data_IF_374040507318
#
_entry.id   IF_374040507318
#
_cell.length_a   1.000
_cell.length_b   1.000
_cell.length_c   1.000
_cell.angle_alpha   90.00
_cell.angle_beta   90.00
_cell.angle_gamma   90.00
#
_symmetry.space_group_name_H-M   'P 1'
#
loop_
_entity.id
_entity.type
_entity.pdbx_description
1 polymer ?
#
# COMPACT_ATOMS: atom_id res chain seq x y z
N UNK A 1 -5.90 15.51 -33.09
CA UNK A 1 -5.29 14.98 -31.67
C UNK A 1 -5.41 16.49 -31.41
N UNK A 2 -6.12 16.76 -30.48
CA UNK A 2 -6.03 18.21 -29.55
C UNK A 2 -4.32 18.70 -29.47
N UNK A 3 -3.86 19.57 -30.24
CA UNK A 3 -2.83 20.03 -30.21
C UNK A 3 -2.86 20.62 -28.69
N UNK A 4 -1.95 20.42 -27.27
CA UNK A 4 -1.98 21.71 -26.47
C UNK A 4 -1.03 22.32 -26.20
N UNK A 5 0.04 22.74 -27.39
CA UNK A 5 0.90 23.32 -27.29
C UNK A 5 0.57 25.00 -27.04
N UNK A 6 -0.42 24.73 -27.72
CA UNK A 6 -1.06 26.44 -27.53
C UNK A 6 -1.86 27.07 -25.82
N UNK A 7 -1.39 25.74 -24.76
CA UNK A 7 -1.97 25.74 -23.24
C UNK A 7 -0.87 26.56 -22.89
N UNK A 8 -0.84 28.17 -22.55
CA UNK A 8 -0.02 28.59 -21.45
C UNK A 8 0.30 27.97 -19.90
N UNK A 9 1.02 28.62 -19.13
CA UNK A 9 0.92 28.52 -17.52
C UNK A 9 -0.17 29.13 -17.15
N UNK A 10 -0.59 30.35 -17.75
CA UNK A 10 -1.48 31.40 -17.38
C UNK A 10 -2.82 31.35 -17.82
N UNK A 11 -3.06 29.90 -18.90
CA UNK A 11 -4.27 29.48 -19.32
C UNK A 11 -4.79 28.14 -17.87
N UNK A 12 -3.71 28.15 -17.49
CA UNK A 12 -3.97 26.86 -16.74
C UNK A 12 -4.23 27.99 -15.38
N UNK A 13 -3.81 28.55 -14.75
CA UNK A 13 -4.04 29.32 -13.57
C UNK A 13 -5.74 29.74 -13.83
N UNK A 14 -5.89 30.41 -15.13
CA UNK A 14 -7.29 30.65 -15.56
C UNK A 14 -8.49 29.78 -15.22
N UNK A 15 -8.21 28.55 -15.82
CA UNK A 15 -8.67 26.82 -15.88
C UNK A 15 -8.83 27.27 -14.07
N UNK A 16 -8.20 27.22 -13.04
CA UNK A 16 -8.02 26.96 -11.48
C UNK A 16 -8.85 27.94 -11.00
N UNK A 17 -8.60 29.39 -11.67
CA UNK A 17 -9.63 30.16 -10.97
C UNK A 17 -10.94 30.30 -11.29
N UNK A 18 -11.45 29.65 -12.57
CA UNK A 18 -12.65 29.36 -12.98
C UNK A 18 -13.68 27.92 -11.96
N UNK A 19 -12.19 27.03 -11.58
CA UNK A 19 -12.45 25.71 -10.60
C UNK A 19 -13.07 26.32 -9.44
N UNK A 20 -12.06 27.22 -8.84
CA UNK A 20 -12.53 27.64 -7.36
C UNK A 20 -13.67 28.48 -6.99
N UNK A 21 -13.92 29.26 -8.26
CA UNK A 21 -15.18 30.55 -8.26
C UNK A 21 -16.41 29.56 -8.67
N UNK A 22 -16.50 28.72 -9.18
CA UNK A 22 -17.67 27.63 -9.29
C UNK A 22 -17.93 26.44 -8.44
N UNK A 23 -16.76 25.68 -7.83
CA UNK A 23 -16.84 25.30 -6.88
C UNK A 23 -16.52 23.37 -8.01
N UNK A 24 -16.05 22.57 -7.03
CA UNK A 24 -15.40 21.14 -8.18
C UNK A 24 -16.95 20.64 -8.73
N UNK A 25 -17.68 20.66 -8.12
CA UNK A 25 -19.01 19.73 -8.60
C UNK A 25 -19.56 20.08 -10.39
N UNK A 26 -19.26 21.58 -9.56
CA UNK A 26 -20.09 22.31 -11.13
C UNK A 26 -19.79 22.35 -11.92
N UNK A 27 -17.87 22.53 -11.72
CA UNK A 27 -16.89 23.17 -12.62
C UNK A 27 -17.02 21.64 -13.67
N UNK A 28 -16.57 20.26 -13.30
CA UNK A 28 -17.27 19.06 -13.81
C UNK A 28 -18.18 18.93 -14.62
N UNK A 29 -19.69 19.46 -13.84
CA UNK A 29 -20.97 18.96 -14.56
C UNK A 29 -20.65 20.03 -15.79
N UNK A 30 -20.15 20.99 -15.73
CA UNK A 30 -20.61 22.27 -16.43
C UNK A 30 -19.29 21.75 -18.14
N UNK A 31 -18.68 21.47 -18.10
CA UNK A 31 -17.38 20.92 -18.82
C UNK A 31 -17.41 19.53 -19.51
N UNK A 32 -18.02 18.52 -18.64
CA UNK A 32 -18.50 17.19 -18.86
C UNK A 32 -17.83 15.95 -18.68
N UNK A 33 -16.79 16.49 -17.53
CA UNK A 33 -15.84 15.61 -17.00
C UNK A 33 -15.78 14.92 -15.68
N UNK A 34 -15.61 13.94 -15.15
CA UNK A 34 -15.70 12.94 -14.09
C UNK A 34 -14.95 13.62 -13.18
N UNK A 35 -14.51 13.11 -11.66
CA UNK A 35 -13.95 13.39 -10.55
C UNK A 35 -12.74 12.42 -10.87
N UNK A 36 -11.51 13.17 -10.63
CA UNK A 36 -10.23 12.66 -11.65
C UNK A 36 -9.79 11.31 -9.84
N UNK A 37 -9.87 10.21 -10.06
CA UNK A 37 -8.91 9.23 -9.26
C UNK A 37 -7.84 9.20 -9.73
N UNK A 38 -7.37 9.11 -10.54
CA UNK A 38 -6.22 9.30 -10.74
C UNK A 38 -5.21 10.26 -11.76
N UNK A 39 -4.33 10.68 -11.04
CA UNK A 39 -3.23 12.14 -11.54
C UNK A 39 -4.16 13.41 -10.99
N UNK A 40 -3.56 13.92 -9.65
CA UNK A 40 -4.77 14.92 -9.36
C UNK A 40 -3.40 16.43 -9.43
N UNK A 41 -4.20 17.16 -10.07
CA UNK A 41 -2.99 18.54 -9.81
C UNK A 41 -3.28 19.19 -8.64
N UNK A 42 -1.93 19.44 -8.24
CA UNK A 42 -1.54 20.38 -6.90
C UNK A 42 -1.06 22.00 -7.25
N UNK A 43 -2.00 22.63 -6.94
CA UNK A 43 -1.98 24.30 -6.81
C UNK A 43 -2.57 25.23 -5.60
N UNK A 44 -1.29 25.70 -5.20
CA UNK A 44 -2.00 26.53 -3.69
C UNK A 44 -2.28 25.81 -2.48
N UNK A 45 -2.08 24.87 -2.58
CA UNK A 45 -2.25 23.70 -1.26
C UNK A 45 -3.51 23.46 -1.38
N UNK A 46 -4.22 23.43 -2.66
CA UNK A 46 -5.24 22.66 -3.39
C UNK A 46 -5.30 21.96 -4.61
N UNK A 47 -6.27 20.86 -4.22
CA UNK A 47 -6.19 19.55 -5.11
C UNK A 47 -7.22 20.20 -6.39
N UNK A 48 -6.36 19.55 -7.60
CA UNK A 48 -8.02 19.76 -8.99
C UNK A 48 -7.38 18.87 -9.66
N UNK A 49 -8.59 18.11 -10.62
CA UNK A 49 -9.02 17.43 -11.69
C UNK A 49 -8.07 17.40 -12.70
N UNK A 50 -6.72 16.94 -12.99
CA UNK A 50 -5.47 16.92 -13.50
C UNK A 50 -6.15 17.38 -15.23
N UNK A 51 -7.10 16.42 -15.54
CA UNK A 51 -7.68 16.10 -16.89
C UNK A 51 -8.53 17.56 -17.05
N UNK A 52 -9.74 17.89 -15.81
CA UNK A 52 -10.49 18.79 -16.60
C UNK A 52 -10.25 19.95 -16.53
N UNK A 53 -9.08 20.48 -15.50
CA UNK A 53 -8.29 21.59 -15.34
C UNK A 53 -7.77 21.68 -17.07
N UNK A 54 -7.06 21.14 -17.42
CA UNK A 54 -6.15 21.32 -18.63
C UNK A 54 -7.43 20.85 -19.75
N UNK A 55 -8.18 20.60 -20.15
CA UNK A 55 -9.36 20.41 -20.62
C UNK A 55 -9.78 21.83 -21.25
N UNK A 56 -10.30 22.77 -19.74
CA UNK A 56 -10.66 24.39 -20.20
C UNK A 56 -9.65 24.98 -19.93
N UNK A 57 -8.15 24.74 -19.52
CA UNK A 57 -7.03 25.29 -19.91
C UNK A 57 -7.17 25.83 -21.81
N UNK A 58 -7.33 24.89 -22.29
CA UNK A 58 -7.24 24.59 -23.98
C UNK A 58 -8.76 25.99 -24.10
N UNK A 59 -9.77 26.45 -23.46
CA UNK A 59 -10.59 27.30 -23.85
C UNK A 59 -10.28 28.51 -23.92
N UNK A 60 -9.09 28.57 -22.74
CA UNK A 60 -8.48 29.83 -22.51
C UNK A 60 -7.81 30.48 -23.71
N UNK A 61 -6.58 29.23 -24.26
CA UNK A 61 -5.88 29.27 -25.04
C UNK A 61 -6.60 29.53 -26.69
N UNK A 62 -7.50 28.64 -27.26
CA UNK A 62 -8.45 28.08 -28.34
C UNK A 62 -9.61 28.75 -28.68
N UNK A 63 -10.20 29.70 -27.24
CA UNK A 63 -11.62 29.79 -26.91
C UNK A 63 -12.68 28.47 -27.10
N UNK A 64 -12.14 26.94 -27.31
CA UNK A 64 -12.92 26.04 -27.18
C UNK A 64 -12.19 25.19 -26.02
N UNK A 65 -13.08 24.44 -25.15
CA UNK A 65 -12.70 23.50 -24.36
C UNK A 65 -12.69 22.14 -24.88
N UNK A 66 -11.87 21.20 -24.54
CA UNK A 66 -11.33 19.75 -24.97
C UNK A 66 -12.25 19.01 -24.07
N UNK A 67 -13.02 18.60 -24.38
CA UNK A 67 -13.90 17.15 -23.69
C UNK A 67 -12.93 16.26 -23.46
N UNK A 68 -13.56 15.14 -22.66
CA UNK A 68 -12.95 14.03 -22.01
C UNK A 68 -12.89 13.22 -23.10
N UNK A 69 -13.37 12.74 -23.67
CA UNK A 69 -13.45 11.99 -25.33
C UNK A 69 -11.78 12.22 -26.10
N UNK A 70 -11.44 13.54 -25.88
CA UNK A 70 -10.65 14.06 -27.05
C UNK A 70 -8.94 14.07 -26.58
N UNK A 71 -9.37 13.71 -25.39
CA UNK A 71 -7.56 12.77 -24.91
C UNK A 71 -7.70 11.67 -25.49
N UNK A 72 -7.17 11.24 -26.34
CA UNK A 72 -6.96 10.41 -26.80
C UNK A 72 -5.27 9.35 -26.63
N UNK A 73 -4.57 10.05 -25.42
CA UNK A 73 -3.35 9.91 -24.64
C UNK A 73 -3.31 8.51 -23.39
N UNK A 74 -4.27 8.25 -23.45
CA UNK A 74 -4.19 7.44 -21.90
C UNK A 74 -4.78 7.82 -21.03
N UNK A 75 -3.98 7.39 -19.91
CA UNK A 75 -4.30 7.98 -17.97
C UNK A 75 -3.61 8.64 -18.27
N UNK A 76 -2.68 9.62 -18.71
CA UNK A 76 -1.24 9.80 -18.25
C UNK A 76 -1.05 11.84 -19.33
N UNK A 77 -1.72 11.73 -20.11
CA UNK A 77 -1.40 12.47 -21.53
C UNK A 77 -1.49 14.17 -20.57
N UNK A 78 -2.47 14.70 -19.73
CA UNK A 78 -2.78 15.77 -18.92
C UNK A 78 -1.84 15.61 -17.93
N UNK A 79 -1.19 14.93 -17.40
CA UNK A 79 0.12 15.00 -16.31
C UNK A 79 1.28 15.65 -17.18
N UNK A 80 1.54 14.91 -17.81
CA UNK A 80 2.65 15.19 -18.89
C UNK A 80 2.61 16.49 -19.30
N UNK A 81 1.88 17.64 -19.89
CA UNK A 81 1.57 18.58 -20.18
C UNK A 81 1.81 19.15 -19.37
N UNK A 82 0.83 19.39 -18.20
CA UNK A 82 0.88 19.58 -16.93
C UNK A 82 2.28 19.91 -16.23
N UNK A 83 2.80 18.92 -16.12
CA UNK A 83 4.41 18.83 -15.72
C UNK A 83 5.47 20.18 -16.52
N UNK A 84 5.09 19.77 -17.80
CA UNK A 84 6.22 20.44 -18.55
C UNK A 84 5.69 22.17 -18.52
N UNK A 85 4.97 22.43 -17.92
CA UNK A 85 4.14 23.61 -17.60
C UNK A 85 4.78 24.52 -16.29
N UNK A 86 4.88 22.99 -15.19
CA UNK A 86 5.31 23.86 -14.26
C UNK A 86 4.56 23.66 -13.03
N UNK A 87 3.80 22.55 -13.40
CA UNK A 87 2.89 22.24 -11.94
C UNK A 87 2.90 21.13 -11.60
N UNK A 88 2.85 20.90 -10.51
CA UNK A 88 2.41 19.56 -9.19
C UNK A 88 1.50 18.61 -10.10
N UNK A 89 1.78 17.50 -10.31
CA UNK A 89 0.58 16.57 -10.79
C UNK A 89 1.09 15.36 -10.20
N UNK A 90 0.29 14.34 -9.20
CA UNK A 90 0.05 13.29 -8.51
C UNK A 90 0.60 12.58 -9.40
N UNK A 91 0.93 11.11 -9.07
CA UNK A 91 0.61 9.92 -9.78
C UNK A 91 -0.28 9.33 -9.51
N UNK A 92 -1.25 8.17 -10.24
CA UNK A 92 -1.99 7.03 -9.57
C UNK A 92 -1.72 6.73 -8.37
N UNK A 93 -1.68 6.65 -7.23
CA UNK A 93 -1.00 6.51 -5.78
C UNK A 93 0.10 7.28 -4.42
N UNK A 94 0.00 8.49 -5.27
CA UNK A 94 0.99 9.88 -4.72
C UNK A 94 -0.36 10.63 -4.31
N UNK A 95 -0.70 10.06 -2.77
CA UNK A 95 -1.80 11.74 -2.69
C UNK A 95 -1.07 12.44 -1.50
N UNK A 96 -0.99 13.51 -1.99
CA UNK A 96 -0.07 14.65 -1.73
C UNK A 96 -0.79 14.67 0.24
N UNK A 97 0.12 15.47 0.68
CA UNK A 97 0.62 15.27 2.46
C UNK A 97 -1.41 15.91 2.63
N UNK A 98 -1.71 15.07 3.77
CA UNK A 98 -2.91 15.47 4.41
C UNK A 98 -2.64 17.23 5.32
N UNK A 99 -1.68 17.68 5.32
CA UNK A 99 -1.59 18.79 6.38
C UNK A 99 -0.64 19.28 5.77
N UNK A 100 -1.31 20.20 4.75
CA UNK A 100 -0.74 21.85 4.52
C UNK A 100 0.50 22.03 4.27
N UNK A 101 1.28 21.45 4.09
CA UNK A 101 3.04 21.79 3.80
C UNK A 101 3.48 21.12 2.34
N UNK A 102 4.22 22.22 1.95
CA UNK A 102 5.01 21.71 0.69
C UNK A 102 5.79 20.45 1.07
N UNK A 103 5.96 19.70 -0.06
CA UNK A 103 6.69 17.73 -0.24
C UNK A 103 8.40 18.36 0.63
N UNK A 104 8.98 18.12 1.30
CA UNK A 104 10.11 17.94 1.52
C UNK A 104 10.81 16.33 1.54
N UNK A 105 12.03 16.50 0.67
CA UNK A 105 13.15 15.18 0.53
C UNK A 105 13.78 15.01 1.77
N UNK A 106 13.18 13.36 1.76
CA UNK A 106 13.96 12.82 2.87
C UNK A 106 15.55 13.17 3.25
N UNK A 107 15.97 13.25 2.24
CA UNK A 107 17.81 13.92 1.82
C UNK A 107 18.42 15.08 3.07
N UNK A 108 16.81 16.24 2.81
CA UNK A 108 17.32 17.69 2.95
C UNK A 108 16.84 17.59 4.59
N UNK A 109 15.64 16.75 5.01
CA UNK A 109 15.23 16.56 6.10
C UNK A 109 16.48 15.88 7.05
N UNK A 110 16.95 14.70 6.41
CA UNK A 110 18.06 13.82 7.31
C UNK A 110 17.62 12.01 7.28
N UNK A 111 17.94 11.43 7.15
CA UNK A 111 17.24 9.91 6.82
C UNK A 111 17.13 9.54 8.76
N UNK A 112 17.44 10.31 9.48
CA UNK A 112 16.87 9.67 10.64
C UNK A 112 15.57 10.26 11.31
N UNK A 113 15.53 11.79 10.81
CA UNK A 113 14.30 12.65 11.36
C UNK A 113 13.05 12.04 10.40
N UNK A 114 13.39 11.88 8.76
CA UNK A 114 12.42 11.43 8.44
C UNK A 114 11.82 9.94 8.62
N UNK A 115 12.95 8.78 8.88
CA UNK A 115 12.23 7.45 9.83
C UNK A 115 11.32 7.88 10.85
N UNK A 116 11.94 8.47 11.84
CA UNK A 116 11.39 8.79 13.08
C UNK A 116 9.68 9.33 12.52
N UNK A 117 9.57 10.50 11.99
CA UNK A 117 8.45 11.52 11.42
C UNK A 117 7.55 10.15 11.31
N UNK A 118 8.23 9.29 9.72
CA UNK A 118 7.27 7.89 9.23
C UNK A 118 6.74 6.93 10.07
N UNK A 119 7.66 6.70 11.65
CA UNK A 119 7.40 5.95 12.15
C UNK A 119 5.89 6.57 13.12
N UNK A 120 6.14 7.80 13.69
CA UNK A 120 5.05 8.08 14.68
C UNK A 120 3.42 8.11 13.57
N UNK A 121 3.51 8.55 12.44
CA UNK A 121 2.42 8.53 11.23
C UNK A 121 2.09 6.97 10.78
N UNK A 122 2.85 5.92 10.64
CA UNK A 122 3.17 4.43 10.77
C UNK A 122 2.13 3.66 11.55
N UNK A 123 2.54 3.76 13.24
CA UNK A 123 1.64 3.72 13.97
C UNK A 123 0.66 3.74 13.91
N UNK A 124 0.22 5.26 13.57
CA UNK A 124 -1.50 5.75 13.49
C UNK A 124 -2.49 5.21 12.51
N UNK A 125 -1.74 4.63 11.71
CA UNK A 125 -1.89 3.78 10.15
C UNK A 125 -2.05 2.86 10.83
N UNK A 126 -1.36 2.20 11.44
CA UNK A 126 -1.45 0.20 11.60
C UNK A 126 -2.36 0.13 13.33
N UNK A 127 -2.92 1.44 13.22
CA UNK A 127 -4.08 1.26 14.24
C UNK A 127 -4.60 1.20 14.24
N UNK A 128 -5.20 2.45 13.04
CA UNK A 128 -6.77 2.19 12.13
C UNK A 128 -6.48 0.61 11.40
N UNK A 129 -5.43 -0.07 11.42
CA UNK A 129 -5.38 -1.26 10.95
C UNK A 129 -6.20 -2.42 11.56
N UNK A 130 -5.51 -2.17 13.21
CA UNK A 130 -6.05 -3.08 14.01
C UNK A 130 -7.50 -2.54 14.56
N UNK A 131 -7.87 -1.58 14.27
CA UNK A 131 -9.43 -1.18 14.50
C UNK A 131 -10.82 -2.21 13.79
N UNK A 132 -9.82 -2.91 12.62
CA UNK A 132 -10.64 -3.57 11.26
C UNK A 132 -10.38 -5.26 11.86
N UNK A 133 -11.66 -5.56 11.75
CA UNK A 133 -11.05 -7.37 12.05
C UNK A 133 -10.64 -7.75 11.02
N UNK A 134 -9.51 -8.72 10.80
CA UNK A 134 -8.44 -9.10 9.95
C UNK A 134 -8.24 -8.07 8.67
N UNK A 135 -8.43 -6.44 9.70
CA UNK A 135 -7.35 -5.65 8.78
C UNK A 135 -6.24 -5.57 8.67
N UNK A 136 -5.32 -5.28 7.41
CA UNK A 136 -4.22 -5.14 7.20
C UNK A 136 -4.15 -4.15 6.64
N UNK A 137 -2.49 -3.80 6.18
CA UNK A 137 -2.01 -2.38 5.39
C UNK A 137 -0.73 -3.45 4.24
N UNK A 138 -0.97 -3.14 3.23
CA UNK A 138 0.17 -3.38 2.37
C UNK A 138 1.58 -2.35 2.70
N UNK A 139 2.50 -3.13 2.17
CA UNK A 139 3.53 -2.06 2.18
C UNK A 139 3.93 -0.48 2.03
N UNK A 140 2.81 -1.00 0.19
CA UNK A 140 2.82 0.04 -0.73
C UNK A 140 1.90 1.40 -0.13
N UNK A 141 0.70 0.80 0.52
CA UNK A 141 -0.02 1.65 1.27
C UNK A 141 0.75 2.30 2.38
N UNK A 142 0.61 1.72 3.33
CA UNK A 142 2.05 2.15 4.82
C UNK A 142 2.83 3.56 3.82
N UNK A 143 3.40 2.82 3.19
CA UNK A 143 4.62 4.42 2.40
C UNK A 143 3.95 5.48 1.68
N UNK A 144 2.52 5.01 1.45
CA UNK A 144 1.91 6.53 0.55
C UNK A 144 1.89 7.17 2.00
N UNK A 145 0.75 6.48 2.88
CA UNK A 145 0.09 7.12 4.12
C UNK A 145 0.99 7.49 5.20
N UNK A 146 2.49 7.30 5.20
CA UNK A 146 3.30 8.05 6.18
C UNK A 146 4.14 9.14 5.18
N UNK A 147 4.33 8.90 4.20
CA UNK A 147 4.87 10.32 3.24
C UNK A 147 4.15 11.46 3.27
N UNK A 148 2.76 10.85 2.85
CA UNK A 148 1.50 11.71 2.97
C UNK A 148 1.40 12.72 4.11
N UNK A 149 1.49 11.59 5.60
CA UNK A 149 1.28 12.10 6.83
C UNK A 149 2.13 12.85 7.16
N UNK A 150 3.18 12.75 7.11
CA UNK A 150 4.28 13.62 7.59
C UNK A 150 5.03 14.70 6.27
N UNK A 151 4.00 15.00 5.28
CA UNK A 151 4.58 15.65 4.11
C UNK A 151 6.55 15.29 3.70
N UNK A 152 7.10 14.22 4.04
CA UNK A 152 8.51 14.27 4.01
C UNK A 152 8.34 13.26 2.73
N UNK A 153 8.88 13.19 1.84
CA UNK A 153 8.94 11.88 0.72
C UNK A 153 10.39 11.34 -0.18
N UNK A 154 10.19 10.45 -0.35
CA UNK A 154 11.97 9.76 -0.74
C UNK A 154 11.26 9.37 -2.61
N UNK A 155 12.87 9.00 -2.94
CA UNK A 155 12.53 8.46 -4.41
C UNK A 155 13.10 7.09 -3.89
N UNK A 156 14.08 6.53 -3.11
CA UNK A 156 14.59 5.28 -2.70
C UNK A 156 13.59 4.54 -2.53
N UNK A 157 13.89 2.87 -3.02
CA UNK A 157 13.07 2.51 -2.90
C UNK A 157 12.60 1.41 -1.87
N UNK A 158 10.94 1.13 -1.52
CA UNK A 158 10.69 0.81 -0.37
C UNK A 158 11.74 -0.03 0.74
N UNK A 159 12.12 -0.89 0.12
CA UNK A 159 12.93 -1.21 0.88
C UNK A 159 13.94 -1.37 1.42
N UNK A 160 14.77 -0.27 1.06
CA UNK A 160 15.79 0.46 1.84
C UNK A 160 15.15 1.11 3.45
N UNK A 161 14.09 1.66 3.91
CA UNK A 161 13.45 2.41 4.63
C UNK A 161 12.09 2.04 5.14
N UNK A 162 11.48 1.14 4.99
CA UNK A 162 10.13 0.37 5.70
C UNK A 162 10.46 -0.38 6.75
N UNK A 163 11.40 -1.36 6.57
CA UNK A 163 11.59 -2.22 7.39
C UNK A 163 12.38 -1.32 8.58
N UNK A 164 13.19 -0.31 8.73
CA UNK A 164 13.57 0.44 9.90
C UNK A 164 12.35 1.64 10.57
N UNK A 165 11.67 1.88 9.44
CA UNK A 165 10.30 2.48 10.45
C UNK A 165 9.72 1.31 11.02
N UNK A 166 9.41 0.47 10.20
CA UNK A 166 8.25 -0.62 11.15
C UNK A 166 8.79 -1.77 12.16
N UNK A 167 10.75 -1.29 12.28
CA UNK A 167 11.47 -1.60 13.19
C UNK A 167 11.34 -0.74 14.55
N UNK A 168 11.06 0.64 14.45
CA UNK A 168 11.05 1.84 15.30
C UNK A 168 9.56 1.58 15.54
N UNK A 169 8.26 1.62 15.39
CA UNK A 169 7.05 0.89 15.33
C UNK A 169 6.78 -0.39 16.11
N UNK A 170 7.88 -1.02 16.08
CA UNK A 170 7.61 -2.70 17.18
C UNK A 170 8.72 -2.45 18.38
N UNK A 171 9.70 -1.31 18.57
CA UNK A 171 10.24 -1.45 19.42
C UNK A 171 9.58 -0.16 20.46
N UNK A 172 8.89 0.61 19.45
CA UNK A 172 7.17 1.50 20.29
C UNK A 172 6.07 0.73 21.10
N UNK A 173 6.37 -0.21 20.57
CA UNK A 173 4.96 -1.55 20.67
C UNK A 173 5.52 -2.00 22.08
N UNK A 174 6.70 -2.77 22.02
CA UNK A 174 7.74 -3.49 23.29
C UNK A 174 7.62 -2.58 24.34
N UNK A 175 7.80 -1.10 24.13
CA UNK A 175 8.00 -0.27 25.29
C UNK A 175 6.59 0.18 25.95
N UNK A 176 5.83 -0.09 25.60
CA UNK A 176 4.29 0.09 25.50
C UNK A 176 3.48 -0.92 25.88
N UNK A 177 4.23 -2.18 26.40
CA UNK A 177 3.89 -3.68 26.44
C UNK A 177 2.41 -3.62 25.51
N UNK A 178 2.26 -3.44 24.19
CA UNK A 178 1.52 -3.97 23.22
C UNK A 178 1.92 -4.48 22.28
N UNK A 179 1.04 -5.32 21.74
CA UNK A 179 1.18 -5.90 20.68
C UNK A 179 1.25 -5.52 19.48
N UNK A 180 2.29 -6.50 18.66
CA UNK A 180 2.99 -5.98 17.74
C UNK A 180 2.46 -5.36 16.16
N UNK A 181 2.40 -3.99 16.36
CA UNK A 181 1.24 -3.40 15.03
C UNK A 181 2.18 -3.67 14.02
N UNK A 182 3.41 -3.69 13.79
CA UNK A 182 4.36 -4.72 12.66
C UNK A 182 3.61 -5.48 11.94
N UNK A 183 2.66 -6.46 12.87
CA UNK A 183 2.24 -7.90 11.92
C UNK A 183 1.01 -7.36 11.24
N UNK A 184 0.62 -5.69 11.45
CA UNK A 184 -0.32 -5.72 10.36
C UNK A 184 0.36 -5.46 8.87
N UNK A 185 1.18 -5.41 8.73
CA UNK A 185 1.88 -4.71 7.95
C UNK A 185 2.78 -5.91 6.53
N UNK A 186 1.89 -5.93 5.45
CA UNK A 186 2.32 -7.19 4.61
C UNK A 186 2.48 -6.72 3.61
N UNK A 187 3.36 -7.84 2.92
CA UNK A 187 3.88 -7.29 1.35
C UNK A 187 2.20 -8.31 0.66
N UNK A 188 2.94 -7.91 -1.05
CA UNK A 188 2.01 -8.09 -2.10
C UNK A 188 1.54 -9.90 -2.08
N UNK A 189 2.29 -10.42 -1.22
CA UNK A 189 1.69 -11.82 -0.94
C UNK A 189 1.02 -12.03 0.04
N UNK A 190 0.90 -11.00 0.86
CA UNK A 190 -0.11 -11.30 2.02
C UNK A 190 1.01 -11.61 3.11
N UNK A 191 2.13 -11.57 3.33
CA UNK A 191 3.31 -12.60 4.14
C UNK A 191 4.01 -11.08 4.84
N UNK A 192 4.34 -11.44 6.06
CA UNK A 192 5.10 -10.24 7.06
C UNK A 192 6.53 -10.55 6.16
N UNK A 193 7.26 -9.19 6.54
CA UNK A 193 8.71 -9.48 6.15
C UNK A 193 9.42 -9.66 6.95
N UNK A 194 10.85 -9.62 6.00
CA UNK A 194 11.93 -10.25 6.72
C UNK A 194 12.04 -9.75 8.11
N UNK A 195 12.04 -8.44 7.90
CA UNK A 195 12.65 -7.62 9.27
C UNK A 195 11.73 -7.78 10.71
N UNK A 196 10.48 -8.79 9.98
CA UNK A 196 9.36 -8.91 11.11
C UNK A 196 9.80 -10.16 12.24
N UNK A 197 10.37 -11.38 12.15
CA UNK A 197 11.05 -12.18 12.81
C UNK A 197 12.20 -11.64 13.52
N UNK A 198 12.92 -10.69 13.05
CA UNK A 198 13.85 -9.84 14.11
C UNK A 198 13.26 -9.14 15.02
N UNK A 199 12.04 -8.22 14.69
CA UNK A 199 11.57 -7.58 15.77
C UNK A 199 10.80 -8.18 16.83
N UNK A 200 10.20 -9.52 16.45
CA UNK A 200 9.98 -10.92 17.40
C UNK A 200 10.50 -11.15 18.17
N UNK A 201 12.05 -11.34 17.51
CA UNK A 201 13.35 -11.33 18.95
C UNK A 201 13.79 -10.38 19.79
N UNK A 202 13.65 -8.89 19.18
CA UNK A 202 14.01 -7.84 20.08
C UNK A 202 12.64 -7.46 21.30
N UNK A 203 11.53 -7.85 20.69
CA UNK A 203 10.42 -7.43 21.83
C UNK A 203 9.96 -8.80 22.78
N UNK A 204 9.94 -9.87 22.50
CA UNK A 204 9.66 -11.25 23.14
C UNK A 204 11.31 -12.07 23.70
N UNK A 205 12.43 -12.19 22.71
CA UNK A 205 13.34 -12.67 23.12
C UNK A 205 13.38 -14.02 22.55
N UNK A 206 12.38 -14.05 20.98
CA UNK A 206 12.06 -15.74 20.71
C UNK A 206 12.43 -15.26 19.23
N UNK A 207 12.62 -16.62 18.33
CA UNK A 207 12.50 -16.37 16.82
C UNK A 207 11.34 -17.42 16.71
N UNK A 208 10.51 -16.51 15.99
CA UNK A 208 9.36 -17.77 15.29
C UNK A 208 9.45 -18.53 14.60
N UNK A 209 8.78 -19.99 14.68
CA UNK A 209 9.07 -21.40 13.88
C UNK A 209 8.37 -20.70 12.04
N UNK A 210 7.58 -19.88 12.24
CA UNK A 210 6.72 -19.83 10.98
C UNK A 210 6.26 -17.89 11.66
N UNK A 211 6.89 -17.16 10.89
CA UNK A 211 6.97 -15.67 11.31
C UNK A 211 4.83 -15.07 10.44
N UNK A 212 4.75 -15.86 9.56
CA UNK A 212 3.13 -15.12 8.96
C UNK A 212 2.30 -16.20 10.42
N UNK A 213 1.86 -17.02 10.75
CA UNK A 213 1.74 -17.94 11.51
C UNK A 213 1.35 -16.83 13.21
N UNK A 214 3.11 -16.64 13.24
CA UNK A 214 3.25 -15.41 14.77
C UNK A 214 2.37 -14.08 14.66
N UNK A 215 2.58 -13.68 13.08
CA UNK A 215 1.92 -12.32 12.95
C UNK A 215 0.19 -12.44 12.85
N UNK A 216 -0.23 -13.68 12.78
CA UNK A 216 -1.47 -14.09 12.92
C UNK A 216 -2.43 -13.75 14.15
N UNK A 217 -1.25 -14.78 15.08
CA UNK A 217 -1.31 -14.12 16.24
C UNK A 217 -1.53 -12.73 17.00
N UNK A 218 -0.41 -12.26 16.84
CA UNK A 218 0.09 -10.95 16.79
C UNK A 218 -1.46 -9.67 16.31
N UNK A 219 -1.57 -9.81 15.00
CA UNK A 219 -2.81 -9.25 14.64
C UNK A 219 -4.11 -9.71 15.31
N UNK A 220 -4.49 -10.74 15.65
CA UNK A 220 -5.55 -11.26 16.77
C UNK A 220 -5.79 -10.07 18.17
N UNK A 221 -4.23 -10.03 18.55
CA UNK A 221 -4.37 -9.78 19.79
C UNK A 221 -4.09 -7.90 19.99
N UNK A 222 -4.20 -7.33 18.39
CA UNK A 222 -4.15 -5.93 18.22
C UNK A 222 -5.46 -5.83 17.76
N UNK A 223 -6.28 -6.54 17.71
CA UNK A 223 -7.29 -6.36 17.23
C UNK A 223 -8.58 -6.42 18.87
N UNK A 224 -8.01 -6.85 19.57
CA UNK A 224 -8.50 -7.26 21.10
C UNK A 224 -7.79 -6.04 21.78
N UNK A 225 -6.95 -5.82 21.95
CA UNK A 225 -6.46 -4.82 22.63
C UNK A 225 -7.04 -3.19 22.21
N UNK A 226 -6.86 -3.09 21.09
CA UNK A 226 -7.32 -1.67 20.26
C UNK A 226 -9.17 -1.81 20.00
N UNK A 227 -9.93 -3.00 20.61
CA UNK A 227 -11.46 -2.72 20.14
C UNK A 227 -11.60 -2.38 18.56
N UNK A 228 -11.03 -3.81 18.12
CA UNK A 228 -12.02 -3.32 16.81
C UNK A 228 -13.58 -3.83 16.52
N UNK A 229 -14.23 -2.51 16.34
CA UNK A 229 -15.86 -2.65 16.75
C UNK A 229 -16.46 -4.11 15.99
N UNK A 230 -15.82 -4.70 15.36
CA UNK A 230 -16.24 -6.09 14.24
C UNK A 230 -15.87 -6.89 15.05
N UNK A 231 -14.71 -7.36 15.72
CA UNK A 231 -14.15 -8.04 16.61
C UNK A 231 -15.98 -9.28 16.81
N UNK A 232 -15.38 -10.41 16.59
CA UNK A 232 -16.21 -11.24 17.19
C UNK A 232 -17.13 -11.48 18.53
N UNK A 233 -17.61 -11.46 19.23
CA UNK A 233 -18.06 -12.00 20.76
C UNK A 233 -17.28 -12.83 21.34
N UNK A 234 -16.54 -14.13 20.76
CA UNK A 234 -15.79 -14.92 20.85
C UNK A 234 -14.50 -14.88 21.54
N UNK A 235 -14.02 -13.20 21.13
CA UNK A 235 -12.50 -12.64 20.49
C UNK A 235 -12.04 -13.27 19.47
N UNK A 236 -12.60 -13.47 18.57
CA UNK A 236 -11.83 -13.87 16.79
C UNK A 236 -10.75 -14.95 17.04
N UNK A 237 -10.55 -15.04 15.73
CA UNK A 237 -9.31 -16.26 15.90
C UNK A 237 -8.51 -15.81 15.07
N UNK A 238 -6.88 -16.38 15.17
CA UNK A 238 -5.69 -16.03 14.67
C UNK A 238 -6.05 -16.39 12.77
N UNK A 239 -5.61 -15.47 12.19
CA UNK A 239 -5.85 -16.02 10.85
C UNK A 239 -4.96 -15.35 10.17
N UNK A 240 -4.19 -16.05 8.41
CA UNK A 240 -3.20 -15.92 7.67
C UNK A 240 -4.21 -14.87 6.80
N UNK A 241 -3.51 -13.92 6.11
CA UNK A 241 -4.13 -13.01 5.14
C UNK A 241 -4.62 -14.13 4.19
N UNK A 242 -5.76 -13.36 3.31
CA UNK A 242 -6.32 -14.54 2.56
C UNK A 242 -5.36 -14.84 1.57
N UNK A 243 -5.31 -14.27 1.11
CA UNK A 243 -3.96 -14.10 -0.14
C UNK A 243 -2.98 -15.77 -0.07
N UNK A 244 -2.63 -15.39 1.44
CA UNK A 244 -1.49 -16.93 2.00
C UNK A 244 -1.76 -17.88 2.11
N UNK A 245 -3.14 -17.70 3.11
CA UNK A 245 -4.04 -18.85 3.08
C UNK A 245 -4.11 -19.68 1.86
N UNK A 246 -4.48 -18.44 0.38
CA UNK A 246 -4.98 -19.54 -0.35
C UNK A 246 -3.83 -20.14 -1.03
N UNK A 247 -2.80 -19.14 -1.19
CA UNK A 247 -1.28 -20.19 -2.13
C UNK A 247 -0.68 -21.15 -0.92
N UNK A 248 -0.75 -20.90 0.93
CA UNK A 248 -0.44 -22.28 1.27
C UNK A 248 -1.50 -23.16 1.04
N UNK A 249 -2.41 -23.46 1.03
CA UNK A 249 -3.83 -24.41 0.83
C UNK A 249 -3.31 -25.10 -0.67
N UNK A 250 -3.09 -23.95 -1.55
CA UNK A 250 -2.71 -24.63 -3.15
C UNK A 250 -1.54 -25.73 -2.84
N UNK A 251 -0.34 -24.91 -2.41
CA UNK A 251 1.09 -25.91 -1.73
C UNK A 251 0.83 -27.20 -1.57
N UNK A 252 -0.04 -26.81 -0.22
CA UNK A 252 -0.14 -28.61 0.28
C UNK A 252 -1.26 -29.40 -0.56
N UNK A 253 -2.09 -28.71 -1.16
CA UNK A 253 -2.76 -30.13 -2.12
C UNK A 253 -1.85 -30.68 -3.60
N UNK A 254 -0.55 -29.42 -3.91
CA UNK A 254 0.15 -29.77 -4.81
C UNK A 254 1.16 -31.09 -3.97
N UNK A 255 1.20 -30.90 -2.89
CA UNK A 255 2.47 -31.96 -2.38
C UNK A 255 2.34 -32.70 -2.95
N UNK A 256 3.47 -34.04 -3.70
CA UNK A 256 2.97 -35.21 -3.29
C UNK A 256 2.95 -36.08 -2.27
N UNK A 257 1.57 -36.67 -2.02
CA UNK A 257 1.94 -37.76 -0.80
C UNK A 257 3.14 -38.67 -1.33
N UNK A 258 3.78 -38.45 -0.73
CA UNK A 258 4.86 -39.50 0.19
C UNK A 258 4.36 -40.79 0.52
N UNK A 259 3.57 -41.75 0.12
CA UNK A 259 3.25 -42.94 -0.27
C UNK A 259 4.52 -43.54 0.65
N UNK A 260 4.58 -44.09 1.82
CA UNK A 260 5.51 -45.14 2.59
C UNK A 260 6.15 -46.32 1.40
N UNK A 261 6.64 -46.47 0.67
CA UNK A 261 6.39 -47.93 -0.09
C UNK A 261 6.90 -48.87 1.51
N UNK A 262 6.27 -49.67 1.17
CA UNK A 262 6.74 -50.83 1.98
C UNK A 262 7.97 -51.82 1.55
N UNK A 263 8.70 -52.01 1.95
CA UNK A 263 9.90 -52.82 1.39
C UNK A 263 9.71 -53.83 2.33
N UNK A 264 10.61 -55.32 1.39
CA UNK A 264 10.52 -56.46 1.87
C UNK A 264 11.42 -56.43 2.88
N UNK A 265 11.15 -57.45 4.27
CA UNK A 265 12.21 -56.92 5.44
C UNK A 265 13.44 -58.03 5.63
N UNK A 266 13.19 -58.73 4.31
CA UNK A 266 14.47 -59.78 4.21
C UNK A 266 15.15 -59.25 3.52
N UNK A 267 14.79 -58.70 2.13
CA UNK A 267 15.60 -58.27 1.00
C UNK A 267 15.72 -56.51 0.12
N UNK A 268 14.81 -56.24 1.23
CA UNK A 268 14.73 -54.80 1.36
C UNK A 268 14.26 -53.90 -0.07
N UNK A 269 13.74 -55.12 -0.94
CA UNK A 269 13.22 -54.67 -2.31
C UNK A 269 11.70 -53.86 -2.03
N UNK A 270 11.57 -52.78 -3.23
CA UNK A 270 10.09 -52.89 -2.85
C UNK A 270 9.26 -53.52 -3.11
N UNK A 271 7.93 -53.95 -1.91
CA UNK A 271 6.93 -54.64 -2.61
C UNK A 271 5.97 -53.77 -3.60
N UNK A 272 5.62 -54.99 -4.12
CA UNK A 272 4.28 -54.34 -5.11
C UNK A 272 2.90 -54.40 -3.91
N UNK A 273 1.95 -53.82 -4.79
CA UNK A 273 0.47 -53.67 -3.98
C UNK A 273 -0.19 -54.95 -3.26
N UNK A 274 -0.02 -56.00 -3.66
CA UNK A 274 0.32 -57.53 -3.19
C UNK A 274 0.60 -57.63 -1.54
N UNK A 275 1.81 -56.83 -1.52
CA UNK A 275 2.08 -56.79 0.08
C UNK A 275 3.35 -57.98 -0.16
N UNK A 276 3.37 -58.75 -0.82
CA UNK A 276 4.31 -59.79 -0.99
C UNK A 276 5.64 -59.74 -2.32
N UNK A 277 6.70 -60.29 -2.08
CA UNK A 277 7.99 -59.91 -2.36
C UNK A 277 8.05 -61.08 -3.65
N UNK A 278 8.42 -60.68 -4.49
CA UNK A 278 8.51 -61.32 -5.86
C UNK A 278 9.60 -62.40 -5.81
N UNK A 279 10.58 -61.85 -5.00
CA UNK A 279 11.32 -62.28 -5.11
C UNK A 279 11.65 -63.46 -3.72
N UNK A 280 10.88 -63.23 -2.27
CA UNK A 280 11.12 -63.66 -0.95
C UNK A 280 9.90 -64.62 -0.96
N UNK A 281 8.91 -64.36 -1.65
CA UNK A 281 7.19 -65.65 -1.32
C UNK A 281 6.74 -64.38 -0.41
#
# INVERSE_FOLDING_TARGET
MPDFDAVSRDHVLQALAEYDERGADDFLAAYGFGRARDYVLWHDGRAYDSKAVLGVAQKYATGVAARSAEFSGGRSGAAKVLRALGFEVSEPGDDAPVVGGAWREASEVGAEVARDAWAAVARDVLLDAARRYHGVVTYKELAAEVQSGTGIRTRQLLQHWIGDVLGRVADECSHRDEPLLSSLCVNAQGSVGTGYATAVGRAYGLTPDDPDDHAARERLACHRRFGAPDLPADGGVPALTPRLAATRARTRRAEPVHREVATCPTCHMQLPVTGICDTCG
#
